data_IF_767843346271
#
_entry.id   IF_767843346271
#
_cell.length_a   1.000
_cell.length_b   1.000
_cell.length_c   1.000
_cell.angle_alpha   90.00
_cell.angle_beta   90.00
_cell.angle_gamma   90.00
#
_symmetry.space_group_name_H-M   'P 1'
#
loop_
_entity.id
_entity.type
_entity.pdbx_description
1 polymer ?
#
# COMPACT_ATOMS: atom_id res chain seq x y z
N UNK A 1 14.11 -4.41 -3.93
CA UNK A 1 13.43 -5.29 -5.05
C UNK A 1 14.80 -5.74 -5.86
N UNK A 2 14.95 -6.80 -6.58
CA UNK A 2 15.62 -6.93 -7.49
C UNK A 2 15.16 -6.48 -8.52
N UNK A 3 16.71 -5.92 -9.21
CA UNK A 3 16.62 -4.77 -10.47
C UNK A 3 15.43 -5.11 -11.45
N UNK A 4 15.20 -6.86 -11.73
CA UNK A 4 14.24 -7.16 -13.18
C UNK A 4 12.90 -7.25 -12.89
N UNK A 5 12.59 -7.06 -11.08
CA UNK A 5 10.99 -7.77 -11.06
C UNK A 5 10.26 -6.74 -11.91
N UNK A 6 10.09 -5.85 -11.77
CA UNK A 6 8.71 -4.83 -12.41
C UNK A 6 9.27 -5.21 -13.82
N UNK A 7 10.26 -5.22 -14.56
CA UNK A 7 10.44 -5.34 -15.73
C UNK A 7 9.90 -6.93 -16.46
N UNK A 8 9.99 -8.02 -15.32
CA UNK A 8 9.70 -8.91 -15.53
C UNK A 8 7.84 -8.93 -15.70
N UNK A 9 7.22 -8.25 -14.78
CA UNK A 9 5.58 -7.79 -14.73
C UNK A 9 5.15 -7.47 -15.42
N UNK A 10 6.08 -6.41 -16.07
CA UNK A 10 5.80 -6.10 -17.32
C UNK A 10 5.88 -6.60 -18.79
N UNK A 11 7.05 -7.25 -18.83
CA UNK A 11 7.53 -8.38 -20.34
C UNK A 11 6.05 -9.22 -19.89
N UNK A 12 5.42 -9.65 -19.01
CA UNK A 12 4.47 -10.81 -18.54
C UNK A 12 2.78 -9.85 -19.17
N UNK A 13 2.81 -8.75 -18.83
CA UNK A 13 1.57 -7.91 -18.85
C UNK A 13 0.08 -8.77 -18.30
N UNK A 14 -0.61 -7.96 -18.43
CA UNK A 14 -1.79 -8.49 -17.95
C UNK A 14 -2.53 -8.20 -16.29
N UNK A 15 -1.45 -7.54 -15.48
CA UNK A 15 -1.64 -7.11 -14.42
C UNK A 15 -2.43 -5.53 -13.74
N UNK A 16 -3.23 -5.90 -13.19
CA UNK A 16 -4.10 -4.45 -12.93
C UNK A 16 -2.85 -3.51 -12.45
N UNK A 17 -2.04 -3.64 -11.47
CA UNK A 17 -1.60 -2.82 -10.53
C UNK A 17 -0.16 -4.32 -9.87
N UNK A 18 1.18 -3.43 -9.61
CA UNK A 18 2.03 -4.06 -8.94
C UNK A 18 2.27 -3.36 -7.42
N UNK A 19 2.51 -3.47 -6.38
CA UNK A 19 2.54 -3.31 -5.17
C UNK A 19 4.14 -3.36 -4.47
N UNK A 20 5.43 -3.01 -5.34
CA UNK A 20 6.78 -3.72 -5.04
C UNK A 20 6.98 -1.87 -4.86
N UNK A 21 6.07 -1.16 -3.72
CA UNK A 21 6.88 0.03 -4.26
C UNK A 21 6.61 0.74 -2.62
N UNK A 22 7.31 1.58 -2.09
CA UNK A 22 7.05 2.34 -1.04
C UNK A 22 7.23 3.96 -0.67
N UNK A 23 7.03 4.13 -1.79
CA UNK A 23 7.33 5.90 -1.75
C UNK A 23 6.96 6.66 -1.93
N UNK A 24 4.92 6.21 -1.80
CA UNK A 24 4.15 7.42 -1.95
C UNK A 24 2.82 6.75 -1.39
N UNK A 25 1.74 7.66 -0.99
CA UNK A 25 0.94 7.67 -0.03
C UNK A 25 -0.45 7.88 -0.89
N UNK A 26 -0.46 7.54 -2.30
CA UNK A 26 -1.05 7.31 -3.09
C UNK A 26 -0.69 6.09 -4.69
N UNK A 27 -1.88 5.84 -5.03
CA UNK A 27 -1.06 5.03 -6.41
C UNK A 27 -0.39 5.99 -7.63
N UNK A 28 0.20 5.16 -8.23
CA UNK A 28 0.77 6.54 -9.56
C UNK A 28 1.23 5.12 -10.58
N UNK A 29 1.42 6.34 -11.88
CA UNK A 29 1.19 5.16 -13.11
C UNK A 29 3.07 5.74 -13.29
N UNK A 30 3.85 4.80 -13.91
CA UNK A 30 4.65 4.57 -14.39
C UNK A 30 4.71 4.02 -16.03
N UNK A 31 5.75 4.41 -16.51
CA UNK A 31 6.05 3.69 -18.06
C UNK A 31 7.60 2.57 -17.81
N UNK A 32 7.20 1.92 -17.80
CA UNK A 32 7.90 0.41 -16.97
C UNK A 32 8.67 0.34 -18.56
N UNK A 33 10.04 -0.07 -19.17
CA UNK A 33 10.71 -0.17 -20.17
C UNK A 33 10.64 -2.21 -20.25
N UNK A 34 9.89 -2.28 -21.08
CA UNK A 34 10.04 -4.02 -21.36
C UNK A 34 11.17 -4.50 -21.83
N UNK A 35 11.67 -5.46 -21.53
CA UNK A 35 12.85 -6.23 -22.53
C UNK A 35 12.35 -6.50 -24.08
N UNK A 36 11.74 -5.54 -24.62
CA UNK A 36 11.75 -5.44 -25.85
C UNK A 36 11.91 -3.86 -26.59
N UNK A 37 12.13 -3.09 -25.71
CA UNK A 37 12.23 -2.05 -25.60
C UNK A 37 11.20 -0.73 -25.71
N UNK A 38 9.87 -1.48 -25.59
CA UNK A 38 8.52 -0.79 -25.82
C UNK A 38 8.68 -0.03 -24.51
N UNK A 39 7.78 0.87 -23.63
CA UNK A 39 7.27 1.53 -22.96
C UNK A 39 5.76 1.11 -22.40
N UNK A 40 5.67 0.16 -21.25
CA UNK A 40 4.48 -0.22 -21.12
C UNK A 40 3.94 0.74 -19.84
N UNK A 41 2.27 1.38 -19.95
CA UNK A 41 1.97 1.60 -19.12
C UNK A 41 1.60 0.99 -17.54
N UNK A 42 2.22 1.08 -16.43
CA UNK A 42 1.87 0.20 -15.27
C UNK A 42 1.82 1.05 -14.23
N UNK A 43 0.60 0.36 -13.59
CA UNK A 43 -0.23 0.91 -11.85
C UNK A 43 0.66 0.52 -10.53
N UNK A 44 0.99 1.23 -10.48
CA UNK A 44 1.92 1.32 -9.07
C UNK A 44 0.90 1.57 -8.12
N UNK A 45 0.04 1.13 -6.91
CA UNK A 45 -0.27 0.90 -5.35
C UNK A 45 0.49 0.42 -4.55
N UNK A 46 1.11 1.83 -3.84
CA UNK A 46 2.15 1.69 -3.11
C UNK A 46 1.83 0.89 -1.82
N UNK A 47 2.98 0.06 -1.24
CA UNK A 47 2.83 -0.53 -0.09
C UNK A 47 3.73 -0.40 1.40
N UNK A 48 3.52 -1.34 2.30
CA UNK A 48 3.95 -0.26 4.02
C UNK A 48 5.51 -1.45 4.25
N UNK A 49 6.34 -0.90 4.66
CA UNK A 49 6.85 -1.52 5.88
C UNK A 49 6.94 -1.50 6.65
N UNK A 50 6.26 -0.25 7.59
CA UNK A 50 5.97 0.17 8.81
C UNK A 50 4.72 -0.14 9.81
N UNK A 51 3.90 0.25 8.97
CA UNK A 51 2.54 0.07 9.16
C UNK A 51 2.27 -1.55 8.49
N UNK A 52 3.57 -2.56 9.42
CA UNK A 52 3.46 -3.89 9.16
C UNK A 52 3.13 -4.76 10.24
N UNK A 53 2.88 -5.61 10.44
CA UNK A 53 3.25 -6.48 11.62
C UNK A 53 4.27 -7.19 11.40
N UNK A 54 5.20 -7.42 10.58
CA UNK A 54 6.57 -7.72 10.28
C UNK A 54 7.57 -7.42 11.02
N UNK A 55 7.33 -6.39 11.56
CA UNK A 55 7.94 -5.09 12.52
C UNK A 55 7.80 -5.98 13.71
N UNK A 56 6.95 -6.77 14.30
CA UNK A 56 7.57 -7.67 15.30
C UNK A 56 8.28 -8.87 15.49
N UNK A 57 8.70 -8.80 14.31
CA UNK A 57 10.09 -10.30 13.82
C UNK A 57 11.44 -9.66 13.74
N UNK A 58 11.65 -7.85 13.70
CA UNK A 58 12.68 -7.28 13.50
C UNK A 58 13.28 -6.79 14.64
N UNK A 59 14.70 -6.79 15.18
CA UNK A 59 15.10 -5.80 15.75
C UNK A 59 14.87 -4.50 16.27
N UNK A 60 14.24 -3.56 15.62
CA UNK A 60 13.79 -2.30 15.80
C UNK A 60 12.06 -2.82 15.37
N UNK A 61 11.31 -2.92 16.34
CA UNK A 61 10.22 -3.27 16.10
C UNK A 61 9.24 -3.17 17.20
N UNK A 62 8.01 -3.94 16.68
CA UNK A 62 6.74 -3.57 18.25
C UNK A 62 6.60 -4.85 19.21
N UNK A 63 7.23 -4.65 20.48
CA UNK A 63 7.33 -5.26 21.40
C UNK A 63 6.18 -5.54 22.06
N UNK A 64 5.16 -5.07 21.77
CA UNK A 64 3.27 -5.32 22.33
C UNK A 64 2.34 -5.25 21.18
N UNK A 65 1.57 -5.60 21.48
CA UNK A 65 -0.33 -5.40 20.83
C UNK A 65 -0.20 -4.02 20.48
N UNK A 66 0.08 -3.27 21.80
CA UNK A 66 -0.35 -1.55 21.88
C UNK A 66 0.43 -0.56 20.99
N UNK A 67 1.69 -1.21 20.90
CA UNK A 67 2.80 -0.67 20.24
C UNK A 67 2.26 -0.18 18.63
N UNK A 68 2.20 -1.69 17.85
CA UNK A 68 1.33 -1.61 16.66
C UNK A 68 -0.12 -0.73 16.51
N UNK A 69 -1.02 -1.06 17.56
CA UNK A 69 -2.08 -0.29 17.82
C UNK A 69 -1.89 0.92 17.47
N UNK A 70 -1.02 1.73 17.88
CA UNK A 70 -0.34 2.85 18.32
C UNK A 70 -0.17 3.80 16.93
N UNK A 71 0.63 2.90 16.70
CA UNK A 71 1.26 3.24 15.31
C UNK A 71 0.00 3.74 14.10
N UNK A 72 -0.21 1.83 14.01
CA UNK A 72 -1.43 2.26 13.18
C UNK A 72 -2.96 2.97 13.10
N UNK A 73 -3.29 3.40 14.66
CA UNK A 73 -4.02 4.67 15.12
C UNK A 73 -3.51 6.29 14.88
N UNK A 74 -2.33 6.48 15.08
CA UNK A 74 -1.53 7.81 14.45
C UNK A 74 -1.41 7.63 13.06
N UNK A 75 -1.15 7.16 12.60
CA UNK A 75 -0.55 6.87 10.68
C UNK A 75 -2.55 6.87 9.83
N UNK A 76 -3.21 6.40 10.77
CA UNK A 76 -4.77 6.52 10.29
C UNK A 76 -5.42 8.09 10.58
N UNK A 77 -5.08 8.47 11.97
CA UNK A 77 -5.66 10.11 12.60
C UNK A 77 -4.78 10.88 11.54
N UNK A 78 -3.77 10.68 11.00
CA UNK A 78 -2.59 11.96 10.60
C UNK A 78 -3.34 11.66 8.61
N UNK A 79 -3.58 10.25 8.06
CA UNK A 79 -4.48 10.51 6.90
C UNK A 79 -5.74 11.06 6.61
N UNK A 80 -6.55 10.50 7.85
CA UNK A 80 -7.75 10.99 7.74
C UNK A 80 -7.81 12.46 8.03
N UNK A 81 -7.13 13.17 8.46
CA UNK A 81 -6.97 14.99 8.72
C UNK A 81 -6.50 15.11 7.54
N UNK A 82 -5.72 14.76 6.76
CA UNK A 82 -4.97 15.61 5.46
C UNK A 82 -6.16 15.16 4.56
N UNK A 83 -7.03 13.79 4.54
CA UNK A 83 -8.11 13.99 4.16
C UNK A 83 -9.36 15.17 3.80
N UNK A 84 -9.58 15.39 4.93
CA UNK A 84 -10.54 16.62 5.02
C UNK A 84 -10.54 17.74 3.15
N UNK A 85 -8.82 17.47 2.76
CA UNK A 85 -8.41 18.36 1.54
C UNK A 85 -7.54 17.49 0.35
N UNK A 86 -7.07 16.30 0.50
CA UNK A 86 -6.25 15.69 -0.05
C UNK A 86 -6.30 13.77 0.34
N UNK A 87 -7.44 13.01 -0.13
CA UNK A 87 -7.46 12.02 0.60
C UNK A 87 -6.13 11.03 0.10
N UNK A 88 -5.92 10.17 1.08
CA UNK A 88 -4.71 9.25 0.82
C UNK A 88 -5.22 7.93 1.30
N UNK A 89 -4.32 6.38 0.92
CA UNK A 89 -4.55 5.42 0.98
C UNK A 89 -3.61 4.81 2.29
N UNK A 90 -3.74 4.08 3.42
CA UNK A 90 -2.97 3.22 3.83
C UNK A 90 -3.10 1.80 3.87
N UNK A 91 -1.83 1.28 3.75
CA UNK A 91 -1.37 0.04 3.72
C UNK A 91 -1.43 -0.85 4.95
N UNK A 92 -1.99 -1.83 5.33
CA UNK A 92 -1.84 -2.69 6.55
C UNK A 92 -1.30 -3.79 6.40
N UNK A 93 -0.04 -4.28 6.68
CA UNK A 93 0.55 -5.56 6.15
C UNK A 93 0.42 -6.23 7.18
N UNK A 94 -0.29 -7.61 7.18
CA UNK A 94 -0.42 -8.78 8.13
C UNK A 94 0.12 -10.17 7.51
N UNK A 95 0.88 -10.61 8.91
CA UNK A 95 1.27 -12.70 8.60
C UNK A 95 0.20 -13.45 9.36
N UNK A 96 -0.17 -14.45 8.91
CA UNK A 96 -0.97 -15.40 9.82
C UNK A 96 -0.05 -15.73 11.07
N UNK A 97 1.52 -15.61 10.59
CA UNK A 97 2.21 -16.49 11.47
C UNK A 97 2.77 -15.53 13.15
N UNK A 98 2.95 -14.29 12.15
CA UNK A 98 2.47 -13.30 13.36
C UNK A 98 1.48 -12.61 13.97
N UNK A 99 0.64 -11.54 13.63
CA UNK A 99 -0.27 -11.10 14.31
C UNK A 99 -1.37 -12.59 14.34
N UNK A 100 -1.64 -13.34 13.68
CA UNK A 100 -2.68 -14.14 13.87
C UNK A 100 -2.17 -15.28 15.79
N UNK A 101 -1.26 -14.66 16.00
CA UNK A 101 -0.74 -14.48 17.85
C UNK A 101 -1.93 -14.21 18.66
N UNK A 102 -2.68 -14.91 19.83
CA UNK A 102 -3.22 -14.45 20.38
C UNK A 102 -3.45 -12.87 21.13
N UNK A 103 -1.70 -12.81 21.91
CA UNK A 103 -1.16 -11.54 22.09
C UNK A 103 -0.92 -10.48 21.44
N UNK A 104 -1.09 -10.88 19.96
CA UNK A 104 -1.03 -9.81 19.00
C UNK A 104 -1.90 -9.12 18.11
N UNK A 105 -2.91 -10.39 18.24
CA UNK A 105 -4.34 -9.92 17.10
C UNK A 105 -5.00 -8.78 17.73
N UNK A 106 -5.16 -8.73 19.21
CA UNK A 106 -5.94 -8.08 20.18
C UNK A 106 -5.17 -6.04 19.20
N UNK A 107 -4.29 -6.27 18.57
CA UNK A 107 -3.56 -4.59 18.33
C UNK A 107 -4.88 -4.38 16.52
N UNK A 108 -5.19 -5.44 16.15
CA UNK A 108 -5.92 -5.14 15.04
C UNK A 108 -7.19 -4.99 15.51
N UNK A 109 -7.52 -5.82 16.05
CA UNK A 109 -9.59 -5.50 16.61
C UNK A 109 -9.35 -4.20 16.83
N UNK A 110 -8.58 -3.89 18.02
CA UNK A 110 -8.90 -2.03 18.02
C UNK A 110 -8.52 -1.76 17.34
N UNK A 111 -7.59 -1.53 16.50
CA UNK A 111 -7.46 -0.32 14.74
C UNK A 111 -8.85 -0.57 13.86
N UNK A 112 -9.45 -1.93 14.01
CA UNK A 112 -10.71 -1.82 13.11
C UNK A 112 -11.87 -1.08 14.18
N UNK A 113 -12.10 -1.24 15.75
CA UNK A 113 -13.13 -0.82 16.19
C UNK A 113 -12.48 0.85 16.06
N UNK A 114 -11.36 1.50 15.75
CA UNK A 114 -10.96 2.75 15.80
C UNK A 114 -11.95 3.35 14.72
N UNK A 115 -11.08 2.81 13.30
CA UNK A 115 -12.29 2.75 11.79
C UNK A 115 -13.44 2.96 11.43
N UNK A 116 -13.69 2.32 12.64
CA UNK A 116 -15.41 2.31 12.58
C UNK A 116 -16.06 3.41 13.13
N UNK A 117 -15.27 3.72 13.90
CA UNK A 117 -16.14 5.31 14.28
C UNK A 117 -16.02 6.30 13.44
N UNK A 118 -14.91 5.92 12.51
CA UNK A 118 -14.94 7.76 11.48
C UNK A 118 -15.90 7.33 10.54
N UNK A 119 -16.48 8.25 9.91
CA UNK A 119 -17.44 8.45 8.68
C UNK A 119 -16.21 8.65 7.69
N UNK A 120 -16.93 7.95 6.72
CA UNK A 120 -15.74 8.38 5.11
C UNK A 120 -14.96 7.67 4.79
N UNK A 121 -14.66 6.37 5.79
CA UNK A 121 -13.67 5.64 5.33
C UNK A 121 -14.04 4.48 4.43
N UNK A 122 -13.29 4.49 3.52
CA UNK A 122 -13.04 3.20 2.65
C UNK A 122 -12.13 2.07 3.07
N UNK A 123 -12.54 0.97 3.45
CA UNK A 123 -11.81 -0.60 3.43
C UNK A 123 -12.02 -0.76 1.96
N UNK A 124 -11.29 -1.30 1.73
CA UNK A 124 -10.71 -1.73 0.38
C UNK A 124 -10.09 -3.26 0.00
N UNK A 125 -10.29 -3.65 -1.22
CA UNK A 125 -9.38 -4.56 -1.92
C UNK A 125 -8.47 -3.60 -2.50
N UNK A 126 -7.30 -4.30 -2.51
CA UNK A 126 -5.93 -3.41 -3.70
C UNK A 126 -6.82 -3.49 -4.73
N UNK A 127 -7.34 -4.14 -5.28
CA UNK A 127 -7.81 -4.39 -6.83
C UNK A 127 -8.69 -2.93 -7.31
N UNK A 128 -9.72 -2.70 -5.84
CA UNK A 128 -11.02 -1.84 -6.30
C UNK A 128 -10.13 -0.54 -6.19
N UNK A 129 -8.82 -0.43 -5.20
CA UNK A 129 -8.32 0.88 -5.33
C UNK A 129 -7.83 0.79 -7.09
N UNK A 130 -7.35 0.26 -7.61
CA UNK A 130 -6.29 -0.40 -9.33
C UNK A 130 -7.56 0.44 -9.97
N UNK A 131 -8.45 -0.26 -9.98
CA UNK A 131 -9.75 0.28 -10.72
C UNK A 131 -10.45 1.59 -10.42
N UNK A 132 -10.51 1.86 -9.49
CA UNK A 132 -10.90 3.36 -8.87
C UNK A 132 -9.75 4.11 -9.40
N UNK A 133 -8.54 3.68 -9.27
CA UNK A 133 -7.64 4.78 -9.74
C UNK A 133 -7.36 4.75 -11.54
N UNK A 134 -7.50 3.91 -12.39
CA UNK A 134 -7.74 3.61 -13.80
C UNK A 134 -8.44 4.47 -14.23
N UNK A 135 -9.45 4.37 -13.90
CA UNK A 135 -11.35 5.27 -14.23
C UNK A 135 -10.99 6.08 -13.67
N UNK A 136 -10.68 6.96 -12.68
CA UNK A 136 -10.34 8.74 -12.15
C UNK A 136 -9.07 9.43 -12.58
N UNK A 137 -8.03 8.67 -12.40
CA UNK A 137 -6.82 9.07 -12.93
C UNK A 137 -6.45 8.08 -14.34
N UNK A 138 -6.67 8.63 -15.54
CA UNK A 138 -6.09 7.32 -16.47
C UNK A 138 -4.43 7.60 -16.54
N UNK A 139 -3.91 6.52 -17.24
CA UNK A 139 -2.36 7.15 -17.71
C UNK A 139 -2.22 7.99 -18.69
N UNK A 140 -1.47 8.93 -17.99
CA UNK A 140 -0.46 9.96 -19.00
C UNK A 140 0.58 9.96 -19.33
N UNK A 141 1.15 9.60 -20.23
CA UNK A 141 2.54 9.43 -20.96
C UNK A 141 3.66 10.80 -20.46
N UNK A 142 2.65 11.87 -20.59
CA UNK A 142 3.34 13.00 -20.16
C UNK A 142 3.86 13.15 -18.87
N UNK A 143 3.15 12.61 -18.04
CA UNK A 143 3.29 12.78 -16.44
C UNK A 143 3.88 11.56 -15.80
N UNK A 144 4.03 10.41 -16.72
CA UNK A 144 4.54 9.22 -15.90
C UNK A 144 5.32 8.93 -15.76
N UNK A 145 6.60 8.87 -14.81
CA UNK A 145 7.74 8.52 -14.96
C UNK A 145 8.32 7.97 -15.59
N UNK A 146 9.66 7.65 -16.30
CA UNK A 146 9.98 6.53 -17.21
C UNK A 146 11.02 5.44 -16.42
N UNK A 147 10.59 4.43 -16.05
CA UNK A 147 11.20 3.44 -15.32
C UNK A 147 11.71 2.56 -16.03
N UNK A 148 13.33 2.35 -15.73
CA UNK A 148 14.21 1.48 -16.68
C UNK A 148 14.98 0.54 -16.00
#
# INVERSE_FOLDING_TARGET
MSEPTRRLAADFGGFAYDSDSYGDDLPFWLQVRKSGGDLEPHLVVPYTLDTNDMRFALPQGFSQAEDFFIYLRDSFDALYAEGADAPKMLSVGMHARLLGRPGRIRALQRFLDHIARHDRVWVARRIDIARHWTTTHPFDAATAFVWS
#
